data_IF_976895409612
#
_entry.id   IF_976895409612
#
_cell.length_a   1.000
_cell.length_b   1.000
_cell.length_c   1.000
_cell.angle_alpha   90.00
_cell.angle_beta   90.00
_cell.angle_gamma   90.00
#
_symmetry.space_group_name_H-M   'P 1'
#
loop_
_entity.id
_entity.type
_entity.pdbx_description
1 polymer ?
#
# COMPACT_ATOMS: atom_id res chain seq x y z
N UNK A 1 18.79 14.91 -15.48
CA UNK A 1 17.50 14.10 -15.37
C UNK A 1 16.75 14.56 -16.87
N UNK A 2 16.12 13.70 -17.43
CA UNK A 2 15.05 13.88 -18.62
C UNK A 2 13.82 13.50 -18.09
N UNK A 3 13.23 14.86 -18.50
CA UNK A 3 11.63 14.36 -18.33
C UNK A 3 11.18 13.40 -19.44
N UNK A 4 11.00 12.51 -19.16
CA UNK A 4 10.05 11.42 -20.07
C UNK A 4 8.81 10.84 -19.57
N UNK A 5 8.16 9.79 -20.19
CA UNK A 5 7.03 9.69 -19.77
C UNK A 5 6.92 8.04 -18.71
N UNK A 6 8.63 7.41 -18.29
CA UNK A 6 8.86 7.16 -17.89
C UNK A 6 8.87 7.81 -16.31
N UNK A 7 9.86 8.92 -15.78
CA UNK A 7 10.04 9.29 -14.99
C UNK A 7 8.97 10.02 -14.36
N UNK A 8 8.06 10.72 -15.43
CA UNK A 8 6.86 10.81 -14.89
C UNK A 8 6.10 10.16 -14.60
N UNK A 9 5.69 8.60 -14.95
CA UNK A 9 4.89 7.63 -14.41
C UNK A 9 5.81 7.13 -12.91
N UNK A 10 6.73 6.75 -12.94
CA UNK A 10 7.76 6.80 -11.47
C UNK A 10 7.18 7.42 -10.11
N UNK A 11 6.83 9.30 -10.81
CA UNK A 11 6.87 10.54 -10.17
C UNK A 11 5.76 9.95 -9.19
N UNK A 12 4.89 10.11 -10.41
CA UNK A 12 3.07 9.67 -9.83
C UNK A 12 3.29 8.24 -9.53
N UNK A 13 3.56 7.22 -9.44
CA UNK A 13 3.41 6.06 -8.58
C UNK A 13 3.91 6.36 -7.19
N UNK A 14 4.94 7.10 -7.22
CA UNK A 14 5.58 7.36 -5.87
C UNK A 14 4.41 8.80 -4.99
N UNK A 15 4.17 9.29 -6.06
CA UNK A 15 3.40 10.53 -4.78
C UNK A 15 2.36 9.14 -4.38
N UNK A 16 1.47 8.62 -5.08
CA UNK A 16 0.60 8.00 -5.14
C UNK A 16 0.87 6.68 -4.02
N UNK A 17 2.06 6.31 -3.50
CA UNK A 17 2.04 5.35 -2.51
C UNK A 17 2.43 6.04 -1.29
N UNK A 18 2.90 7.45 -1.32
CA UNK A 18 2.85 8.48 -0.35
C UNK A 18 1.61 8.53 0.27
N UNK A 19 0.87 8.82 -0.59
CA UNK A 19 -0.82 9.47 -0.19
C UNK A 19 -1.25 8.26 0.27
N UNK A 20 -1.08 6.78 -0.38
CA UNK A 20 -1.91 5.79 0.18
C UNK A 20 -1.25 5.29 1.41
N UNK A 21 -0.14 5.33 2.07
CA UNK A 21 0.37 5.46 3.16
C UNK A 21 0.26 6.21 3.98
N UNK A 22 -0.01 7.65 3.97
CA UNK A 22 -0.72 8.42 4.72
C UNK A 22 -2.03 8.36 5.34
N UNK A 23 -2.97 8.38 4.17
CA UNK A 23 -4.00 7.27 3.97
C UNK A 23 -4.63 6.78 5.26
N UNK A 24 -3.98 5.33 4.74
CA UNK A 24 -3.31 3.97 5.73
C UNK A 24 -3.37 4.63 7.18
N UNK A 25 -2.50 4.92 7.27
CA UNK A 25 -2.06 5.45 8.50
C UNK A 25 -2.61 6.22 9.78
N UNK A 26 -3.36 7.04 9.05
CA UNK A 26 -4.60 8.02 9.37
C UNK A 26 -6.09 6.75 9.39
N UNK A 27 -6.46 6.45 8.59
CA UNK A 27 -7.58 5.50 8.68
C UNK A 27 -7.20 4.27 10.18
N UNK A 28 -6.08 4.12 9.86
CA UNK A 28 -5.57 2.69 11.08
C UNK A 28 -6.16 3.50 12.59
N UNK A 29 -5.16 4.72 12.52
CA UNK A 29 -5.50 5.29 14.06
C UNK A 29 -6.60 5.36 14.51
N UNK A 30 -7.31 6.26 13.54
CA UNK A 30 -8.97 7.10 13.52
C UNK A 30 -9.70 5.64 14.07
N UNK A 31 -9.85 4.24 13.21
CA UNK A 31 -10.31 3.50 13.51
C UNK A 31 -10.16 2.83 14.61
N UNK A 32 -8.78 3.05 15.15
CA UNK A 32 -8.22 2.32 16.68
C UNK A 32 -9.01 3.00 17.73
N UNK A 33 -8.76 4.65 17.15
CA UNK A 33 -9.24 5.28 18.44
C UNK A 33 -10.80 5.20 18.51
N UNK A 34 -11.48 5.06 17.63
CA UNK A 34 -12.86 5.24 17.71
C UNK A 34 -13.45 3.77 17.96
N UNK A 35 -12.94 2.61 17.93
CA UNK A 35 -13.01 1.14 18.34
C UNK A 35 -12.74 1.49 19.69
N UNK A 36 -11.78 2.17 20.10
CA UNK A 36 -11.63 2.56 21.84
C UNK A 36 -13.13 2.88 22.93
N UNK A 37 -13.66 4.05 21.75
CA UNK A 37 -14.58 5.01 22.04
C UNK A 37 -15.78 4.43 22.38
N UNK A 38 -15.51 2.84 21.96
CA UNK A 38 -17.05 1.75 21.65
C UNK A 38 -17.84 2.45 20.57
N UNK A 39 -17.26 2.93 19.22
CA UNK A 39 -17.47 2.68 18.19
C UNK A 39 -18.25 1.48 17.60
N UNK A 40 -17.51 0.40 18.22
CA UNK A 40 -17.58 -0.80 17.25
C UNK A 40 -19.23 -1.71 17.54
N UNK A 41 -20.34 -0.92 18.62
CA UNK A 41 -21.65 -1.66 18.15
C UNK A 41 -22.41 -1.08 17.14
N UNK A 42 -22.86 -1.79 16.57
CA UNK A 42 -24.07 -0.77 15.45
C UNK A 42 -25.10 0.04 15.90
N UNK A 43 -24.93 0.14 17.23
CA UNK A 43 -26.29 1.15 18.34
C UNK A 43 -25.44 2.36 18.25
N UNK A 44 -23.97 2.64 18.28
CA UNK A 44 -22.92 3.81 18.61
C UNK A 44 -23.75 4.82 17.26
N UNK A 45 -22.98 5.96 17.39
CA UNK A 45 -23.55 7.01 16.95
C UNK A 45 -22.69 7.25 16.13
N UNK A 46 -21.57 6.86 16.64
CA UNK A 46 -19.68 6.94 15.87
C UNK A 46 -19.57 5.52 14.70
N UNK A 47 -20.63 4.59 15.21
CA UNK A 47 -20.22 3.39 14.33
C UNK A 47 -19.86 3.98 12.66
N UNK A 48 -20.59 4.61 12.14
CA UNK A 48 -20.80 5.29 10.71
C UNK A 48 -19.61 5.84 10.37
N UNK A 49 -18.87 6.27 11.52
CA UNK A 49 -17.31 6.86 11.55
C UNK A 49 -16.12 5.93 11.72
N UNK A 50 -16.76 4.70 12.21
CA UNK A 50 -15.68 3.53 12.52
C UNK A 50 -15.68 2.53 11.26
N UNK A 51 -16.87 2.28 10.48
CA UNK A 51 -16.88 1.81 9.22
C UNK A 51 -16.15 2.79 8.02
N UNK A 52 -16.38 3.80 7.60
CA UNK A 52 -16.01 4.70 7.04
C UNK A 52 -14.25 4.66 7.20
N UNK A 53 -13.44 4.53 8.29
CA UNK A 53 -12.03 4.58 8.82
C UNK A 53 -11.66 3.19 8.24
N UNK A 54 -12.73 1.86 8.69
CA UNK A 54 -12.05 0.60 8.16
C UNK A 54 -12.38 0.58 6.16
N UNK A 55 -13.30 1.56 5.77
CA UNK A 55 -12.97 1.19 4.28
C UNK A 55 -11.85 2.12 3.81
N UNK A 56 -11.83 3.29 4.19
CA UNK A 56 -10.52 4.24 4.14
C UNK A 56 -9.00 3.15 4.13
N UNK A 57 -9.21 2.45 5.14
CA UNK A 57 -8.27 2.02 5.29
C UNK A 57 -7.85 0.73 4.34
N UNK A 58 -8.64 -0.21 3.84
CA UNK A 58 -8.83 -1.11 2.88
C UNK A 58 -8.59 -0.56 1.32
N UNK A 59 -9.01 0.40 1.32
CA UNK A 59 -9.00 0.92 -0.39
C UNK A 59 -7.94 1.59 -0.16
N UNK A 60 -6.72 2.39 0.81
CA UNK A 60 -5.56 2.46 0.95
C UNK A 60 -4.54 1.61 0.51
N UNK A 61 -4.87 0.53 1.39
CA UNK A 61 -4.03 -0.48 1.35
C UNK A 61 -3.94 -1.32 0.00
N UNK A 62 -5.18 -1.18 -0.85
CA UNK A 62 -4.73 -1.69 -1.52
C UNK A 62 -4.27 -1.02 -2.76
N UNK A 63 -4.77 0.66 -2.81
CA UNK A 63 -3.77 1.34 -3.79
C UNK A 63 -2.48 1.00 -3.45
N UNK A 64 -1.88 1.31 -1.96
CA UNK A 64 0.04 0.90 -1.76
C UNK A 64 0.04 -0.46 -2.70
N UNK A 65 -0.29 -1.57 -2.31
CA UNK A 65 -0.42 -2.47 -2.62
C UNK A 65 0.15 -2.42 -4.68
N UNK A 66 -0.57 -1.96 -5.02
CA UNK A 66 -0.93 -2.02 -6.75
C UNK A 66 -0.06 -0.71 -6.84
N UNK A 67 0.12 0.69 -6.34
CA UNK A 67 1.10 1.67 -6.22
C UNK A 67 2.56 0.52 -6.16
N UNK A 68 3.24 -0.10 -5.27
CA UNK A 68 4.21 -0.92 -5.25
C UNK A 68 4.46 -1.65 -6.86
N UNK A 69 3.68 -2.63 -7.46
CA UNK A 69 3.66 -3.28 -8.17
C UNK A 69 4.01 -2.24 -9.33
N UNK A 70 2.73 -1.22 -9.68
CA UNK A 70 3.21 0.14 -10.81
C UNK A 70 4.74 -0.17 -10.80
N UNK A 71 4.80 0.69 -9.75
CA UNK A 71 6.66 1.23 -9.90
C UNK A 71 7.64 0.24 -9.80
N UNK A 72 7.27 -1.18 -9.53
CA UNK A 72 8.75 -1.97 -9.30
C UNK A 72 8.72 -2.16 -11.62
N UNK A 73 7.49 -2.12 -11.75
CA UNK A 73 7.61 -1.90 -13.48
C UNK A 73 8.26 -1.11 -14.02
N UNK A 74 8.08 0.01 -13.44
CA UNK A 74 8.49 1.32 -14.12
C UNK A 74 10.18 1.77 -13.88
N UNK A 75 10.51 1.10 -12.66
CA UNK A 75 12.09 0.71 -11.94
C UNK A 75 12.74 -0.15 -13.12
N UNK A 76 12.40 -1.46 -13.26
CA UNK A 76 12.47 -2.31 -14.00
C UNK A 76 13.00 -1.63 -15.88
N UNK A 77 11.88 -1.12 -16.23
CA UNK A 77 11.96 -0.24 -17.40
C UNK A 77 12.99 0.81 -17.64
N UNK A 78 12.96 1.82 -16.20
CA UNK A 78 14.30 2.77 -16.31
C UNK A 78 15.74 2.22 -16.20
N UNK A 79 15.88 0.81 -15.21
CA UNK A 79 17.50 -0.14 -15.26
C UNK A 79 17.59 -0.59 -16.24
N UNK A 80 16.91 -1.27 -16.75
CA UNK A 80 17.30 -2.11 -18.05
C UNK A 80 17.18 -1.07 -19.71
N UNK A 81 16.60 -0.10 -19.30
CA UNK A 81 16.73 0.79 -20.70
C UNK A 81 15.78 0.11 -21.67
N UNK A 82 14.63 -0.59 -21.50
CA UNK A 82 14.21 -1.43 -22.16
C UNK A 82 12.73 -0.35 -21.84
N UNK A 83 11.96 -0.72 -22.80
CA UNK A 83 10.08 0.59 -23.02
C UNK A 83 9.68 -0.70 -21.68
N UNK A 84 8.10 0.24 -21.63
CA UNK A 84 7.61 -0.58 -20.09
C UNK A 84 7.44 -2.57 -21.05
N UNK A 85 7.17 -2.34 -22.53
CA UNK A 85 6.87 -3.90 -22.80
C UNK A 85 8.01 -4.91 -22.15
N UNK A 86 9.19 -4.55 -22.57
CA UNK A 86 9.96 -5.41 -22.32
C UNK A 86 10.48 -5.20 -20.63
N UNK A 87 9.82 -4.35 -19.57
CA UNK A 87 10.30 -4.54 -18.32
C UNK A 87 10.44 -5.23 -17.53
N UNK A 88 9.14 -6.67 -17.89
CA UNK A 88 8.83 -7.40 -17.18
C UNK A 88 9.88 -8.22 -17.06
N UNK A 89 10.25 -8.72 -18.08
CA UNK A 89 11.77 -9.72 -18.03
C UNK A 89 12.84 -8.97 -17.10
N UNK A 90 12.89 -8.22 -17.10
CA UNK A 90 13.98 -7.36 -15.83
C UNK A 90 13.32 -7.64 -14.56
N UNK A 91 12.70 -7.36 -14.44
CA UNK A 91 11.78 -7.64 -12.77
C UNK A 91 12.83 -8.90 -11.88
N UNK A 92 12.86 -10.03 -12.43
CA UNK A 92 14.00 -10.80 -11.36
C UNK A 92 15.40 -10.07 -11.57
N UNK A 93 15.94 -9.64 -12.10
CA UNK A 93 17.43 -8.93 -12.20
C UNK A 93 17.69 -7.67 -11.06
N UNK A 94 16.21 -6.81 -11.04
CA UNK A 94 15.65 -5.64 -10.24
C UNK A 94 15.92 -6.04 -8.59
N UNK A 95 14.92 -7.78 -8.78
CA UNK A 95 14.72 -7.60 -7.41
C UNK A 95 16.03 -8.37 -7.04
N UNK A 96 16.85 -9.56 -7.49
CA UNK A 96 17.92 -9.91 -6.83
C UNK A 96 18.96 -9.54 -6.95
N UNK A 97 19.99 -8.66 -7.94
CA UNK A 97 20.67 -7.85 -7.86
C UNK A 97 20.82 -6.12 -7.45
N UNK A 98 19.80 -5.55 -7.17
CA UNK A 98 19.66 -4.10 -7.07
C UNK A 98 19.15 -4.10 -5.58
N UNK A 99 19.74 -2.80 -4.63
CA UNK A 99 19.76 -2.25 -3.74
C UNK A 99 17.93 -2.00 -3.26
N UNK A 100 17.48 -1.55 -5.14
CA UNK A 100 16.16 -0.66 -5.40
C UNK A 100 15.08 -1.60 -4.93
N UNK A 101 15.49 -3.36 -5.64
CA UNK A 101 14.64 -4.32 -5.55
C UNK A 101 14.78 -5.03 -3.92
N UNK A 102 15.59 -4.68 -3.55
CA UNK A 102 15.88 -5.04 -1.56
C UNK A 102 14.80 -4.00 -1.00
N UNK A 103 15.11 -2.82 -1.13
CA UNK A 103 14.09 -1.87 -0.88
C UNK A 103 12.73 -2.16 -1.13
N UNK A 104 12.27 -2.33 -1.97
CA UNK A 104 11.08 -2.26 -2.66
C UNK A 104 10.38 -3.68 -1.95
N UNK A 105 11.26 -4.82 -1.87
CA UNK A 105 10.71 -6.04 -1.33
C UNK A 105 9.82 -5.68 0.03
N UNK A 106 10.68 -5.24 0.54
CA UNK A 106 10.75 -4.71 1.51
C UNK A 106 9.17 -4.11 2.35
N UNK A 107 9.41 -2.86 1.64
CA UNK A 107 8.42 -1.87 0.97
C UNK A 107 6.45 -2.90 0.81
N UNK A 108 6.83 -3.27 -0.46
CA UNK A 108 5.68 -4.13 -0.94
C UNK A 108 5.58 -5.32 0.16
N UNK A 109 6.01 -6.10 0.91
CA UNK A 109 6.20 -6.94 2.10
C UNK A 109 5.50 -6.54 3.12
N UNK A 110 5.36 -5.15 3.49
CA UNK A 110 4.95 -4.19 4.68
C UNK A 110 3.78 -4.00 3.92
N UNK A 111 3.10 -3.60 2.61
CA UNK A 111 1.66 -3.65 2.03
C UNK A 111 0.91 -4.43 2.11
N UNK A 112 1.36 -5.25 1.51
CA UNK A 112 0.58 -6.68 1.89
C UNK A 112 0.11 -7.21 2.91
N UNK A 113 1.35 -7.13 4.00
CA UNK A 113 0.69 -7.21 5.61
C UNK A 113 -0.07 -6.25 5.43
N UNK A 114 -0.34 -5.30 5.88
CA UNK A 114 -1.09 -4.36 5.89
C UNK A 114 -2.61 -4.43 5.51
N UNK A 115 -2.69 -5.08 3.63
CA UNK A 115 -3.36 -5.11 2.64
C UNK A 115 -4.36 -6.69 4.29
N UNK A 116 -3.55 -7.30 4.28
CA UNK A 116 -4.54 -8.60 4.49
C UNK A 116 -4.89 -8.16 6.04
N UNK A 117 -4.26 -7.25 7.19
CA UNK A 117 -4.68 -6.91 8.26
C UNK A 117 -5.84 -6.51 8.17
N UNK A 118 -5.98 -5.60 7.10
CA UNK A 118 -7.07 -4.28 6.34
C UNK A 118 -8.16 -4.95 6.21
N UNK A 119 -8.29 -5.91 6.06
CA UNK A 119 -8.70 -7.49 4.79
C UNK A 119 -9.67 -8.16 6.26
N UNK A 120 -8.47 -8.99 6.57
CA UNK A 120 -9.31 -9.17 8.05
C UNK A 120 -10.68 -9.18 8.81
N UNK A 121 -11.54 -9.73 9.06
CA UNK A 121 -12.17 -9.72 10.26
C UNK A 121 -12.52 -9.22 11.30
N UNK A 122 -12.50 -7.68 11.38
CA UNK A 122 -12.61 -7.47 13.11
C UNK A 122 -12.91 -8.06 14.24
N UNK A 123 -13.39 -9.16 14.31
CA UNK A 123 -13.37 -10.15 15.24
C UNK A 123 -12.72 -11.61 14.99
N UNK A 124 -12.20 -11.35 14.06
CA UNK A 124 -10.86 -13.14 13.61
C UNK A 124 -9.74 -12.77 14.73
N UNK A 125 -9.00 -14.36 14.38
CA UNK A 125 -7.75 -14.36 15.00
C UNK A 125 -6.74 -13.51 14.89
N UNK A 126 -6.81 -12.88 13.51
CA UNK A 126 -5.71 -12.07 12.68
C UNK A 126 -5.66 -10.50 13.80
N UNK A 127 -7.12 -9.98 13.55
CA UNK A 127 -7.29 -9.10 14.53
C UNK A 127 -6.81 -9.28 15.64
N UNK A 128 -6.93 -9.98 16.71
CA UNK A 128 -6.02 -9.91 18.25
C UNK A 128 -4.58 -10.38 18.31
N UNK A 129 -3.64 -10.26 16.81
CA UNK A 129 -2.36 -10.58 16.52
C UNK A 129 -1.89 -9.37 16.70
N UNK A 130 -2.40 -8.35 16.44
CA UNK A 130 -1.85 -6.69 16.39
C UNK A 130 -1.96 -6.01 17.37
N UNK A 131 -3.34 -6.26 18.36
CA UNK A 131 -3.66 -5.18 19.79
C UNK A 131 -3.44 -6.34 20.56
#
# INVERSE_FOLDING_TARGET
MRIDSLWIGQVALAALMDAAFAMAVGSALLKGWLGKDGARPVVAPSHPAWLRAQHSLVAAALALVLADLGWLVYEAASMSGAGLGGALAAIPVVLAQTHAGFAWSVAFGGAVLLAIVALAKPDGPLAHAVL
#
